data_IF_998614773838
#
_entry.id   IF_998614773838
#
_cell.length_a   1.000
_cell.length_b   1.000
_cell.length_c   1.000
_cell.angle_alpha   90.00
_cell.angle_beta   90.00
_cell.angle_gamma   90.00
#
_symmetry.space_group_name_H-M   'P 1'
#
loop_
_entity.id
_entity.type
_entity.pdbx_description
1 polymer ?
#
# COMPACT_ATOMS: atom_id res chain seq x y z
N UNK A 1 -40.68 -62.09 -29.92
CA UNK A 1 -40.10 -60.55 -30.33
C UNK A 1 -39.22 -60.44 -28.65
N UNK A 2 -38.15 -60.85 -28.82
CA UNK A 2 -37.17 -59.93 -27.33
C UNK A 2 -36.44 -59.41 -27.47
N UNK A 3 -37.19 -57.85 -27.13
CA UNK A 3 -36.20 -56.31 -27.42
C UNK A 3 -34.99 -56.63 -25.86
N UNK A 4 -33.92 -56.86 -26.25
CA UNK A 4 -32.49 -56.42 -25.21
C UNK A 4 -32.37 -55.17 -25.26
N UNK A 5 -32.65 -54.41 -23.63
CA UNK A 5 -32.30 -53.03 -23.46
C UNK A 5 -30.68 -53.35 -22.91
N UNK A 6 -29.47 -52.93 -23.61
CA UNK A 6 -28.39 -52.75 -22.85
C UNK A 6 -28.29 -51.63 -22.07
N UNK A 7 -27.96 -52.11 -21.09
CA UNK A 7 -27.62 -50.47 -20.26
C UNK A 7 -26.13 -50.25 -20.44
N UNK A 8 -25.97 -49.32 -20.73
CA UNK A 8 -24.73 -48.51 -20.47
C UNK A 8 -24.48 -47.91 -19.39
N UNK A 9 -23.59 -48.76 -18.57
CA UNK A 9 -23.58 -47.89 -17.18
C UNK A 9 -22.14 -47.17 -17.61
N UNK A 10 -22.49 -45.80 -17.41
CA UNK A 10 -22.07 -44.87 -17.91
C UNK A 10 -21.08 -44.69 -16.43
N UNK A 11 -19.81 -45.73 -15.67
CA UNK A 11 -18.80 -44.97 -14.77
C UNK A 11 -18.38 -43.32 -15.15
N UNK A 12 -19.01 -42.46 -14.73
CA UNK A 12 -18.41 -40.97 -14.21
C UNK A 12 -17.16 -41.52 -13.18
N UNK A 13 -16.37 -41.49 -14.17
CA UNK A 13 -14.65 -41.59 -13.31
C UNK A 13 -14.82 -39.94 -12.76
N UNK A 14 -15.40 -39.95 -11.74
CA UNK A 14 -14.43 -38.37 -11.05
C UNK A 14 -13.09 -38.47 -10.68
N UNK A 15 -12.46 -38.97 -11.71
CA UNK A 15 -11.15 -38.57 -11.02
C UNK A 15 -10.68 -37.19 -10.41
N UNK A 16 -10.68 -37.19 -9.46
CA UNK A 16 -10.29 -36.18 -8.03
C UNK A 16 -8.80 -36.20 -9.37
N UNK A 17 -8.05 -35.55 -9.97
CA UNK A 17 -7.06 -35.18 -10.52
C UNK A 17 -6.01 -34.73 -9.32
N UNK A 18 -4.86 -35.43 -8.91
CA UNK A 18 -4.78 -35.28 -7.97
C UNK A 18 -3.86 -33.85 -8.11
N UNK A 19 -3.78 -32.71 -7.59
CA UNK A 19 -3.61 -31.54 -7.72
C UNK A 19 -1.19 -32.11 -7.76
N UNK A 20 -1.27 -31.23 -9.06
CA UNK A 20 0.53 -31.42 -9.29
C UNK A 20 1.01 -30.25 -8.59
N UNK A 21 2.16 -31.33 -7.79
CA UNK A 21 3.68 -30.56 -6.90
C UNK A 21 3.39 -29.37 -8.18
N UNK A 22 3.78 -28.29 -7.46
CA UNK A 22 4.45 -26.76 -8.07
C UNK A 22 5.82 -27.21 -8.96
N UNK A 23 7.31 -27.89 -8.28
CA UNK A 23 7.94 -28.28 -8.82
C UNK A 23 9.18 -26.83 -8.51
N UNK A 24 10.34 -26.73 -8.58
CA UNK A 24 11.44 -26.04 -8.19
C UNK A 24 11.39 -24.41 -9.38
N UNK A 25 10.68 -24.86 -10.90
CA UNK A 25 10.52 -23.90 -11.38
C UNK A 25 9.15 -22.48 -11.01
N UNK A 26 8.19 -23.19 -10.84
CA UNK A 26 6.89 -22.80 -10.54
C UNK A 26 6.82 -22.04 -9.20
N UNK A 27 7.62 -23.01 -8.08
CA UNK A 27 7.60 -22.33 -6.27
C UNK A 27 8.42 -21.52 -7.13
N UNK A 28 9.95 -21.34 -7.77
CA UNK A 28 10.54 -19.79 -7.74
C UNK A 28 9.84 -18.72 -8.04
N UNK A 29 9.03 -19.17 -9.18
CA UNK A 29 8.36 -18.11 -9.94
C UNK A 29 7.15 -17.61 -8.98
N UNK A 30 5.96 -18.28 -8.21
CA UNK A 30 5.22 -17.92 -7.15
C UNK A 30 5.81 -16.84 -6.51
N UNK A 31 6.84 -17.50 -5.23
CA UNK A 31 7.89 -16.82 -4.66
C UNK A 31 8.42 -15.30 -5.23
N UNK A 32 9.23 -15.26 -6.05
CA UNK A 32 9.62 -13.95 -6.75
C UNK A 32 8.69 -12.99 -7.13
N UNK A 33 7.39 -13.35 -7.30
CA UNK A 33 6.24 -12.31 -7.92
C UNK A 33 5.69 -11.85 -6.51
N UNK A 34 5.44 -13.00 -5.26
CA UNK A 34 5.07 -12.95 -3.99
C UNK A 34 5.94 -12.38 -2.89
N UNK A 35 7.32 -11.86 -3.40
CA UNK A 35 8.50 -11.61 -2.44
C UNK A 35 9.61 -10.94 -2.91
N UNK A 36 10.54 -10.91 -2.07
CA UNK A 36 12.21 -10.68 -2.80
C UNK A 36 12.95 -11.77 -2.63
N UNK A 37 13.75 -11.95 -3.69
CA UNK A 37 14.70 -12.65 -4.04
C UNK A 37 14.51 -13.96 -3.39
N UNK A 38 13.60 -15.36 -3.82
CA UNK A 38 13.69 -16.42 -2.78
C UNK A 38 14.90 -17.29 -2.52
N UNK A 39 15.12 -17.74 -1.82
CA UNK A 39 16.27 -18.69 -1.20
C UNK A 39 16.52 -19.49 -1.70
N UNK A 40 16.75 -21.21 -1.66
CA UNK A 40 16.82 -22.05 -2.69
C UNK A 40 16.18 -23.30 -1.47
N UNK A 41 16.35 -22.44 -0.09
CA UNK A 41 15.93 -23.42 1.04
C UNK A 41 14.23 -22.92 0.79
N UNK A 42 14.20 -21.58 0.64
CA UNK A 42 12.11 -21.52 0.28
C UNK A 42 11.47 -21.98 -0.97
N UNK A 43 12.72 -21.90 -2.02
CA UNK A 43 12.19 -22.86 -3.38
C UNK A 43 11.47 -24.20 -3.04
N UNK A 44 12.77 -24.54 -2.13
CA UNK A 44 12.66 -26.52 -1.86
C UNK A 44 11.60 -26.72 -1.02
N UNK A 45 10.79 -25.38 0.10
CA UNK A 45 9.87 -25.81 1.13
C UNK A 45 8.39 -26.01 -0.15
N UNK A 46 8.72 -25.30 -1.54
CA UNK A 46 7.35 -24.99 -1.89
C UNK A 46 7.36 -25.91 -3.05
N UNK A 47 8.23 -26.23 -3.36
CA UNK A 47 8.47 -27.11 -4.86
C UNK A 47 7.18 -28.42 -4.16
N UNK A 48 7.32 -29.06 -3.76
CA UNK A 48 6.08 -30.48 -3.28
C UNK A 48 5.11 -30.04 -3.04
N UNK A 49 4.62 -28.88 -3.13
CA UNK A 49 3.48 -28.23 -2.34
C UNK A 49 2.32 -27.78 -3.65
N UNK A 50 1.12 -28.67 -3.72
CA UNK A 50 0.49 -28.16 -5.18
C UNK A 50 0.19 -26.52 -4.82
N UNK A 51 -0.47 -26.03 -6.32
CA UNK A 51 -0.55 -25.10 -6.06
C UNK A 51 -1.67 -23.93 -4.91
N UNK A 52 -2.77 -24.96 -4.49
CA UNK A 52 -3.11 -24.67 -3.44
C UNK A 52 -2.74 -24.37 -2.25
N UNK A 53 -1.80 -25.61 -1.68
CA UNK A 53 -1.47 -25.32 -0.63
C UNK A 53 -0.34 -24.29 -0.69
N UNK A 54 0.26 -23.78 -1.49
CA UNK A 54 1.47 -22.78 -2.00
C UNK A 54 0.72 -21.01 -1.52
N UNK A 55 -0.53 -21.09 -1.95
CA UNK A 55 -1.45 -20.32 -2.12
C UNK A 55 -1.83 -19.99 -0.54
N UNK A 56 -2.60 -21.43 0.25
CA UNK A 56 -2.81 -20.93 1.28
C UNK A 56 -1.35 -20.81 2.44
N UNK A 57 -0.24 -20.90 2.07
CA UNK A 57 0.99 -20.52 2.88
C UNK A 57 1.21 -19.64 2.53
N UNK A 58 1.07 -19.18 1.74
CA UNK A 58 1.46 -17.77 1.63
C UNK A 58 0.79 -16.36 2.63
N UNK A 59 -0.38 -17.14 2.75
CA UNK A 59 -1.54 -16.12 2.82
C UNK A 59 -1.79 -16.26 4.36
N UNK A 60 -1.61 -17.77 5.00
CA UNK A 60 -1.67 -17.71 6.44
C UNK A 60 -0.31 -17.23 7.52
N UNK A 61 0.47 -16.75 6.66
CA UNK A 61 1.51 -15.64 7.49
C UNK A 61 1.80 -14.45 7.35
N UNK A 62 0.49 -13.82 6.93
CA UNK A 62 0.42 -12.71 6.94
C UNK A 62 0.43 -11.52 7.67
N UNK A 63 0.46 -10.70 7.84
CA UNK A 63 1.02 -9.72 9.13
C UNK A 63 0.51 -8.15 8.73
N UNK A 64 -0.65 -7.79 9.26
CA UNK A 64 -0.76 -6.19 8.94
C UNK A 64 -0.16 -5.33 9.63
N UNK A 65 0.81 -5.68 10.68
CA UNK A 65 1.61 -4.78 11.26
C UNK A 65 3.31 -5.09 11.12
N UNK A 66 4.29 -4.04 11.25
CA UNK A 66 5.25 -4.01 10.95
C UNK A 66 6.39 -4.97 12.19
N UNK A 67 7.47 -5.61 11.52
CA UNK A 67 8.23 -6.31 13.08
C UNK A 67 9.21 -5.52 13.47
N UNK A 68 10.05 -4.57 12.44
CA UNK A 68 10.97 -3.81 12.50
C UNK A 68 10.30 -2.78 13.31
N UNK A 69 11.43 -2.30 14.62
CA UNK A 69 10.61 -1.27 15.64
C UNK A 69 10.78 0.57 14.78
N UNK A 70 9.52 0.60 15.38
CA UNK A 70 9.44 2.04 14.88
C UNK A 70 10.86 3.07 15.18
N UNK A 71 11.01 4.30 14.14
CA UNK A 71 11.86 5.46 14.10
C UNK A 71 11.99 5.76 15.56
N UNK A 72 13.06 6.42 16.30
CA UNK A 72 12.82 6.86 17.11
C UNK A 72 11.96 8.20 17.33
N UNK A 73 12.59 8.86 16.38
CA UNK A 73 11.83 10.36 16.03
C UNK A 73 10.13 10.06 15.64
N UNK A 74 9.60 9.45 15.35
CA UNK A 74 8.48 8.88 14.91
C UNK A 74 7.25 10.07 15.46
N UNK A 75 7.50 10.49 16.96
CA UNK A 75 6.88 11.32 17.63
C UNK A 75 7.21 12.55 17.35
N UNK A 76 8.59 13.21 17.36
CA UNK A 76 8.94 14.37 16.83
C UNK A 76 8.22 15.64 16.11
N UNK A 77 8.17 16.73 16.79
CA UNK A 77 7.26 17.67 16.28
C UNK A 77 7.33 17.79 15.04
N UNK A 78 7.12 18.33 14.54
CA UNK A 78 6.64 18.72 12.72
C UNK A 78 6.89 20.27 12.97
N UNK A 79 7.67 21.07 12.65
CA UNK A 79 8.30 22.52 12.63
C UNK A 79 7.24 22.55 10.73
N UNK A 80 6.09 23.28 10.64
CA UNK A 80 5.28 23.69 10.10
C UNK A 80 6.22 24.65 8.95
N UNK A 81 6.08 24.85 7.52
CA UNK A 81 6.79 25.97 6.61
C UNK A 81 7.16 27.28 6.89
N UNK A 82 5.75 27.93 7.45
CA UNK A 82 5.61 28.93 8.09
C UNK A 82 6.64 29.35 9.25
N UNK A 83 6.45 28.90 10.16
CA UNK A 83 7.58 28.16 11.56
C UNK A 83 8.80 28.23 11.19
N UNK A 84 9.16 27.31 10.43
CA UNK A 84 10.69 27.25 10.01
C UNK A 84 11.36 28.51 8.74
N UNK A 85 10.46 29.17 8.54
CA UNK A 85 10.73 30.69 7.80
C UNK A 85 11.34 31.64 9.32
N UNK A 86 10.42 31.12 10.68
CA UNK A 86 10.85 32.17 11.55
C UNK A 86 11.90 31.88 12.16
N UNK A 87 12.94 30.70 11.79
CA UNK A 87 13.14 29.84 12.49
C UNK A 87 14.67 30.63 12.32
N UNK A 88 16.42 30.91 12.69
CA UNK A 88 17.41 31.45 12.61
C UNK A 88 17.96 30.62 11.61
N UNK A 89 18.67 31.33 10.68
CA UNK A 89 19.05 30.63 9.36
C UNK A 89 20.20 28.87 9.89
N UNK A 90 20.90 29.17 11.16
CA UNK A 90 21.68 27.78 11.64
C UNK A 90 20.50 26.70 12.26
N UNK A 91 19.81 26.97 12.60
CA UNK A 91 18.63 26.27 13.42
C UNK A 91 18.13 25.51 12.12
N UNK A 92 17.43 26.39 11.11
CA UNK A 92 16.71 26.19 9.90
C UNK A 92 17.33 25.29 9.21
N UNK A 93 18.80 25.35 8.58
CA UNK A 93 19.94 24.21 8.12
C UNK A 93 20.02 23.18 8.94
N UNK A 94 19.76 23.15 10.81
CA UNK A 94 19.78 21.89 11.40
C UNK A 94 18.91 20.71 11.40
N UNK A 95 17.56 21.66 10.93
CA UNK A 95 16.62 21.21 11.01
C UNK A 95 16.02 20.25 9.09
N UNK A 96 16.73 21.02 8.64
CA UNK A 96 16.78 20.11 7.11
C UNK A 96 17.27 19.22 7.34
N UNK A 97 18.40 19.14 7.38
CA UNK A 97 19.76 18.41 7.83
C UNK A 97 19.16 16.84 8.83
N UNK A 98 18.65 17.28 9.64
CA UNK A 98 17.33 16.39 10.24
C UNK A 98 16.38 15.51 9.53
N UNK A 99 15.30 15.97 8.90
CA UNK A 99 14.68 16.06 7.69
C UNK A 99 15.17 15.02 6.91
N UNK A 100 16.59 15.18 6.48
CA UNK A 100 17.26 14.03 5.53
C UNK A 100 17.73 13.13 5.82
N UNK A 101 18.03 13.13 7.51
CA UNK A 101 18.88 12.02 8.18
C UNK A 101 17.43 11.02 8.44
N UNK A 102 16.45 11.84 8.59
CA UNK A 102 15.26 10.50 9.29
C UNK A 102 14.65 10.01 7.99
N UNK A 103 14.65 10.76 6.70
CA UNK A 103 14.38 10.29 5.75
C UNK A 103 15.11 9.00 5.08
N UNK A 104 16.71 8.77 5.64
CA UNK A 104 17.19 8.22 4.99
C UNK A 104 17.10 6.81 5.95
N UNK A 105 17.03 6.93 7.54
CA UNK A 105 16.47 6.15 8.59
C UNK A 105 15.20 5.59 7.99
N UNK A 106 13.90 6.17 7.33
CA UNK A 106 12.57 5.67 7.23
C UNK A 106 13.22 4.49 6.53
N UNK A 107 13.97 5.21 5.07
CA UNK A 107 14.50 3.88 3.84
C UNK A 107 14.60 2.76 4.51
N UNK A 108 15.61 2.96 5.56
CA UNK A 108 16.68 1.99 5.68
C UNK A 108 15.77 1.11 6.81
N UNK A 109 14.71 1.73 7.28
CA UNK A 109 13.57 0.81 8.37
C UNK A 109 12.68 0.18 7.60
N UNK A 110 12.17 0.61 6.30
CA UNK A 110 11.90 -0.27 5.24
C UNK A 110 12.20 -1.16 4.68
N UNK A 111 13.63 -0.69 4.19
CA UNK A 111 14.29 -1.91 3.93
C UNK A 111 14.71 -3.17 4.73
N UNK A 112 15.09 -3.17 5.80
CA UNK A 112 14.99 -3.65 6.95
C UNK A 112 13.91 -4.58 6.94
N UNK A 113 13.02 -4.35 6.85
CA UNK A 113 11.33 -4.76 6.86
C UNK A 113 11.38 -5.50 5.91
N UNK A 114 11.41 -5.40 4.56
CA UNK A 114 11.40 -6.19 3.45
C UNK A 114 12.46 -7.28 3.60
N UNK A 115 13.67 -7.26 4.15
CA UNK A 115 14.44 -8.24 4.26
C UNK A 115 14.23 -9.17 5.67
N UNK A 116 14.03 -8.54 6.63
CA UNK A 116 13.46 -9.70 7.67
C UNK A 116 12.33 -10.19 8.03
N UNK A 117 11.36 -9.74 7.04
CA UNK A 117 9.92 -10.02 7.31
C UNK A 117 10.17 -11.68 6.95
N UNK A 118 9.48 -12.45 7.82
CA UNK A 118 9.31 -14.25 7.58
C UNK A 118 7.74 -14.18 6.15
N UNK A 119 7.32 -13.53 5.95
CA UNK A 119 6.24 -12.97 5.46
C UNK A 119 6.13 -12.22 4.52
N UNK A 120 6.94 -11.97 3.09
CA UNK A 120 7.17 -11.15 1.96
C UNK A 120 6.18 -11.10 1.13
N UNK A 121 4.80 -11.79 1.17
CA UNK A 121 3.92 -11.17 0.75
C UNK A 121 3.51 -10.20 1.02
N UNK A 122 3.12 -9.62 2.58
CA UNK A 122 2.43 -8.45 3.36
C UNK A 122 3.53 -7.28 2.28
N UNK A 123 4.82 -7.03 2.42
CA UNK A 123 5.66 -6.03 2.22
C UNK A 123 5.87 -5.74 0.67
N UNK A 124 5.75 -7.04 -0.27
CA UNK A 124 5.07 -7.21 -1.82
C UNK A 124 4.17 -6.27 -2.33
N UNK A 125 2.89 -6.07 -1.33
CA UNK A 125 1.77 -5.77 -1.38
C UNK A 125 1.93 -4.26 -0.76
N UNK A 126 2.58 -4.39 -0.14
CA UNK A 126 3.10 -2.92 0.56
C UNK A 126 3.49 -1.74 -0.37
N UNK A 127 4.67 -2.52 -0.90
CA UNK A 127 5.48 -1.77 -2.29
C UNK A 127 4.32 -1.82 -3.32
N UNK A 128 3.91 -2.49 -3.68
CA UNK A 128 2.62 -2.48 -4.72
C UNK A 128 1.50 -1.16 -4.73
N UNK A 129 0.89 -0.96 -3.10
CA UNK A 129 0.16 -0.18 -2.97
C UNK A 129 0.69 1.31 -2.69
N UNK A 130 1.84 1.15 -2.22
CA UNK A 130 2.47 2.45 -2.11
C UNK A 130 3.09 2.86 -3.64
N UNK A 131 3.34 2.29 -4.80
CA UNK A 131 3.72 2.49 -6.11
C UNK A 131 2.03 3.42 -6.73
N UNK A 132 1.29 2.54 -5.89
CA UNK A 132 -0.16 2.90 -6.81
C UNK A 132 -0.85 4.31 -5.70
N UNK A 133 -0.37 4.44 -5.17
CA UNK A 133 -0.72 5.74 -4.11
C UNK A 133 0.16 6.25 -4.06
N UNK A 134 0.99 6.78 -4.93
CA UNK A 134 2.37 7.89 -4.75
C UNK A 134 2.54 9.04 -3.90
N UNK A 135 3.28 9.04 -2.80
CA UNK A 135 3.73 9.66 -2.62
C UNK A 135 5.39 10.15 -2.25
N UNK A 136 5.42 11.27 -2.34
CA UNK A 136 7.13 11.40 -2.45
C UNK A 136 7.84 12.49 -1.49
N UNK A 137 8.95 12.00 -0.64
CA UNK A 137 9.60 12.93 0.57
C UNK A 137 9.81 13.80 -0.38
N UNK A 138 9.96 14.81 -1.51
CA UNK A 138 10.68 16.19 -1.57
C UNK A 138 9.56 17.04 -1.88
N UNK A 139 8.76 16.62 -1.65
CA UNK A 139 7.15 17.09 -1.45
C UNK A 139 6.30 16.97 -0.26
N UNK A 140 6.36 16.21 0.71
CA UNK A 140 5.85 15.94 1.63
C UNK A 140 6.84 15.95 2.86
N UNK A 141 8.12 16.40 2.42
CA UNK A 141 8.84 16.72 3.44
C UNK A 141 9.48 16.09 4.82
N UNK A 142 7.94 15.84 5.59
CA UNK A 142 8.26 15.12 6.98
C UNK A 142 8.21 13.31 6.45
N UNK A 143 9.50 13.21 7.43
CA UNK A 143 9.24 11.55 7.21
C UNK A 143 7.89 10.94 8.03
N UNK A 144 7.70 11.62 8.87
CA UNK A 144 6.24 10.77 9.90
C UNK A 144 5.10 10.51 9.28
N UNK A 145 4.33 11.45 8.31
CA UNK A 145 3.38 10.70 7.58
C UNK A 145 3.82 9.95 6.68
N UNK A 146 4.89 9.96 5.83
CA UNK A 146 5.57 9.18 4.88
C UNK A 146 5.86 7.51 5.96
N UNK A 147 6.35 7.56 6.92
CA UNK A 147 5.97 6.37 8.01
C UNK A 147 4.72 5.89 8.59
N UNK A 148 3.66 6.80 8.75
CA UNK A 148 2.43 6.63 8.71
C UNK A 148 1.35 6.14 7.68
N UNK A 149 1.59 6.48 6.35
CA UNK A 149 1.15 6.01 5.41
C UNK A 149 1.69 4.51 4.84
N UNK A 150 2.80 4.09 5.13
CA UNK A 150 3.52 2.80 5.17
C UNK A 150 2.47 1.85 5.75
N UNK A 151 2.46 1.83 7.21
CA UNK A 151 1.52 1.44 8.05
C UNK A 151 0.00 1.41 7.84
N UNK A 152 -0.31 1.80 7.16
CA UNK A 152 -1.83 2.26 6.27
C UNK A 152 -2.00 0.94 5.39
N UNK A 153 -0.63 1.39 4.51
CA UNK A 153 -0.65 0.49 3.52
C UNK A 153 -0.18 -1.03 3.35
N UNK A 154 0.25 -1.02 4.87
CA UNK A 154 0.34 -2.53 5.08
C UNK A 154 -0.67 -3.19 6.09
N UNK A 155 -1.30 -2.60 6.75
CA UNK A 155 -2.70 -2.64 7.63
C UNK A 155 -3.91 -3.46 6.35
N UNK A 156 -3.60 -2.68 5.31
CA UNK A 156 -4.99 -3.15 4.13
C UNK A 156 -4.43 -3.72 3.02
N UNK A 157 -3.39 -3.60 3.15
CA UNK A 157 -1.81 -4.25 2.01
C UNK A 157 -3.10 -5.63 1.25
N UNK A 158 -3.45 -6.59 1.57
CA UNK A 158 -4.17 -7.69 1.10
C UNK A 158 -5.85 -8.10 1.97
N UNK A 159 -6.00 -6.64 1.92
CA UNK A 159 -7.81 -6.64 2.36
C UNK A 159 -8.82 -5.92 1.11
N UNK A 160 -9.72 -5.18 1.27
CA UNK A 160 -10.67 -4.71 0.76
C UNK A 160 -10.09 -3.63 -0.25
N UNK A 161 -9.85 -3.63 -1.57
CA UNK A 161 -9.50 -2.26 -2.12
C UNK A 161 -10.66 -0.84 -1.51
N UNK A 162 -11.99 -1.27 -1.54
CA UNK A 162 -12.66 -0.11 -1.17
C UNK A 162 -12.05 0.62 0.50
N UNK A 163 -12.09 -0.67 1.13
CA UNK A 163 -11.41 -0.23 2.68
C UNK A 163 -10.09 0.46 2.84
N UNK A 164 -9.10 0.38 1.58
CA UNK A 164 -8.22 1.14 1.71
C UNK A 164 -7.93 2.17 0.54
N UNK A 165 -8.62 2.09 -0.02
CA UNK A 165 -9.29 3.52 -0.74
C UNK A 165 -9.64 4.60 0.44
N UNK A 166 -10.98 3.94 1.05
CA UNK A 166 -11.75 5.15 2.21
C UNK A 166 -10.72 5.55 3.18
N UNK A 167 -9.50 4.51 3.69
CA UNK A 167 -8.26 5.04 4.46
C UNK A 167 -7.16 5.58 3.64
N UNK A 168 -7.08 5.91 2.60
CA UNK A 168 -5.85 6.57 2.23
C UNK A 168 -6.06 7.75 1.65
N UNK A 169 -7.51 8.20 1.19
CA UNK A 169 -8.08 9.74 0.97
C UNK A 169 -7.89 10.50 1.73
N UNK A 170 -7.95 9.72 2.96
CA UNK A 170 -7.77 10.56 4.68
C UNK A 170 -5.96 10.58 5.18
N UNK A 171 -5.19 10.06 4.49
CA UNK A 171 -3.87 10.09 4.61
C UNK A 171 -3.26 11.73 4.69
N UNK A 172 -2.38 12.13 5.39
CA UNK A 172 -1.64 13.40 5.63
C UNK A 172 -0.37 13.22 4.90
N UNK A 173 -0.08 12.33 4.25
CA UNK A 173 1.18 12.06 2.93
C UNK A 173 0.47 12.35 1.86
N UNK A 174 -0.73 11.70 1.34
CA UNK A 174 -1.69 12.38 -0.07
C UNK A 174 -1.92 13.26 -0.12
N UNK A 175 -2.16 13.74 1.02
CA UNK A 175 -3.19 15.15 1.23
C UNK A 175 -2.24 16.19 1.18
N UNK A 176 -0.83 16.09 1.45
CA UNK A 176 -0.27 16.83 1.11
C UNK A 176 0.49 16.73 -0.16
N UNK A 177 0.90 15.49 -0.72
CA UNK A 177 1.42 15.09 -1.72
C UNK A 177 0.30 15.53 -3.00
N UNK A 178 -0.63 15.41 -3.18
CA UNK A 178 -1.92 16.09 -4.43
C UNK A 178 -2.35 17.31 -3.50
N UNK A 179 -2.49 17.90 -3.07
CA UNK A 179 -2.34 19.42 -2.29
C UNK A 179 -4.40 19.16 -1.77
N UNK A 180 -4.36 17.89 -1.48
CA UNK A 180 -5.98 17.87 -0.52
C UNK A 180 -6.34 18.72 0.17
N UNK A 181 -5.02 19.08 1.11
CA UNK A 181 -4.93 19.87 1.95
C UNK A 181 -5.40 21.50 1.93
N UNK A 182 -5.56 21.65 0.66
CA UNK A 182 -5.84 23.28 -0.05
C UNK A 182 -6.99 23.31 -0.13
N UNK A 183 -8.00 22.02 -0.14
CA UNK A 183 -9.13 22.03 -1.25
C UNK A 183 -9.79 22.90 0.06
N UNK A 184 -10.57 23.97 -0.66
CA UNK A 184 -11.53 24.98 0.92
C UNK A 184 -12.29 25.25 -0.01
N UNK A 185 -13.78 25.52 0.87
CA UNK A 185 -14.55 25.72 0.09
C UNK A 185 -14.46 27.37 -0.38
N UNK A 186 -15.31 27.16 -1.36
CA UNK A 186 -15.14 28.31 -2.59
C UNK A 186 -13.73 28.69 -2.94
N UNK A 187 -12.45 27.30 -3.00
CA UNK A 187 -11.33 27.70 -4.14
C UNK A 187 -11.41 25.87 -3.55
N UNK A 188 -11.87 25.09 -4.29
CA UNK A 188 -11.74 23.85 -4.59
C UNK A 188 -10.38 23.36 -5.36
N UNK A 189 -9.45 22.70 -4.94
CA UNK A 189 -8.64 21.99 -5.31
C UNK A 189 -9.01 20.76 -6.13
N UNK A 190 -8.85 20.53 -7.39
CA UNK A 190 -9.23 19.33 -8.20
C UNK A 190 -8.09 18.30 -7.94
N UNK A 191 -7.04 18.31 -7.41
CA UNK A 191 -5.91 17.43 -7.76
C UNK A 191 -5.72 16.42 -7.26
N UNK A 192 -6.41 16.59 -6.02
CA UNK A 192 -6.78 14.88 -5.42
C UNK A 192 -7.94 14.52 -5.86
N UNK A 193 -8.83 14.86 -6.21
CA UNK A 193 -10.33 14.31 -7.10
C UNK A 193 -9.94 14.28 -8.25
N UNK A 194 -8.95 14.24 -9.06
CA UNK A 194 -8.72 13.93 -10.18
C UNK A 194 -7.51 12.58 -10.06
N UNK A 195 -6.60 13.12 -9.71
CA UNK A 195 -6.01 11.64 -9.39
C UNK A 195 -6.24 10.25 -8.96
N UNK A 196 -7.38 10.42 -7.91
CA UNK A 196 -8.25 9.38 -7.39
C UNK A 196 -8.96 8.83 -8.64
N UNK A 197 -10.05 9.80 -9.50
CA UNK A 197 -10.11 9.16 -10.55
C UNK A 197 -9.60 8.24 -11.85
N UNK A 198 -8.67 9.10 -12.20
CA UNK A 198 -7.45 9.11 -13.48
C UNK A 198 -6.55 7.73 -12.83
N UNK A 199 -5.99 7.94 -11.78
CA UNK A 199 -4.77 7.10 -11.79
C UNK A 199 -4.90 5.73 -10.78
N UNK A 200 -5.91 6.05 -9.53
CA UNK A 200 -6.07 5.48 -8.61
C UNK A 200 -7.46 4.39 -8.62
N UNK A 201 -8.38 4.86 -9.06
CA UNK A 201 -9.99 3.98 -9.45
C UNK A 201 -10.28 3.88 -10.76
N UNK A 202 -10.82 5.26 -11.84
CA UNK A 202 -11.37 4.50 -12.86
C UNK A 202 -10.53 4.54 -14.33
N UNK A 203 -9.44 5.35 -14.18
CA UNK A 203 -8.66 5.51 -15.17
C UNK A 203 -9.47 6.82 -16.18
N UNK A 204 -8.08 6.91 -17.06
CA UNK A 204 -8.83 7.77 -18.23
C UNK A 204 -9.60 7.67 -19.26
N UNK A 205 -10.48 8.97 -19.26
CA UNK A 205 -11.57 8.72 -20.10
C UNK A 205 -13.31 8.43 -19.87
N UNK A 206 -12.78 7.72 -18.15
CA UNK A 206 -14.09 7.20 -17.84
C UNK A 206 -15.00 7.96 -17.11
N UNK A 207 -14.45 9.57 -16.60
CA UNK A 207 -15.09 10.29 -15.79
C UNK A 207 -15.06 11.74 -17.03
N UNK A 208 -16.22 12.92 -16.47
CA UNK A 208 -16.09 14.04 -17.25
C UNK A 208 -15.33 15.20 -16.32
N UNK A 209 -15.11 16.57 -16.48
CA UNK A 209 -14.21 17.48 -15.84
C UNK A 209 -15.22 17.89 -14.70
N UNK A 210 -16.79 17.71 -15.12
CA UNK A 210 -17.85 18.08 -14.64
C UNK A 210 -17.58 17.21 -13.33
N UNK A 211 -17.33 15.59 -13.35
CA UNK A 211 -17.24 15.04 -12.24
C UNK A 211 -16.21 14.93 -11.52
N UNK A 212 -15.04 15.76 -11.46
CA UNK A 212 -13.76 15.91 -11.51
C UNK A 212 -13.82 17.38 -9.82
N UNK A 213 -14.56 18.38 -10.59
CA UNK A 213 -15.32 19.20 -9.95
C UNK A 213 -16.20 18.97 -8.75
N UNK A 214 -17.09 17.98 -9.33
CA UNK A 214 -17.93 17.56 -8.08
C UNK A 214 -17.14 16.60 -7.16
N UNK A 215 -16.76 15.79 -7.19
CA UNK A 215 -15.59 15.15 -6.89
C UNK A 215 -14.84 16.08 -5.64
N UNK A 216 -14.00 16.98 -5.70
CA UNK A 216 -12.77 17.92 -5.43
C UNK A 216 -14.37 18.67 -4.33
N UNK A 217 -15.34 18.74 -4.77
CA UNK A 217 -16.35 19.67 -3.78
C UNK A 217 -16.60 18.83 -2.66
N UNK A 218 -17.03 17.36 -2.92
CA UNK A 218 -17.35 16.45 -2.05
C UNK A 218 -16.17 15.83 -0.86
N UNK A 219 -14.59 16.06 -1.51
CA UNK A 219 -13.73 16.14 -0.50
C UNK A 219 -13.70 17.35 0.27
N UNK A 220 -14.21 18.50 -0.25
CA UNK A 220 -13.84 19.79 0.47
C UNK A 220 -13.96 19.62 2.55
N UNK A 221 -12.96 20.00 3.07
CA UNK A 221 -12.33 20.07 4.33
C UNK A 221 -12.04 19.04 4.80
N UNK A 222 -11.25 17.75 3.67
CA UNK A 222 -9.90 16.74 4.40
C UNK A 222 -8.54 17.89 4.51
N UNK A 223 -7.99 17.90 5.51
CA UNK A 223 -6.97 18.79 5.99
C UNK A 223 -6.37 17.76 6.76
N UNK A 224 -5.41 19.22 7.33
CA UNK A 224 -4.17 18.54 8.33
C UNK A 224 -4.27 19.40 9.12
N UNK A 225 -4.20 18.63 10.75
CA UNK A 225 -3.84 19.67 12.03
C UNK A 225 -2.13 20.00 11.68
N UNK A 226 -2.40 21.31 11.92
CA UNK A 226 -0.91 22.06 11.77
C UNK A 226 0.36 21.81 13.23
N UNK A 227 -0.39 20.96 14.43
CA UNK A 227 0.55 20.60 15.43
C UNK A 227 1.00 19.41 15.05
N UNK A 228 -0.19 18.26 14.80
CA UNK A 228 0.23 16.82 15.19
C UNK A 228 0.58 16.01 13.37
N UNK A 229 0.00 17.20 12.61
CA UNK A 229 0.09 16.52 11.04
C UNK A 229 -0.87 15.57 10.89
N UNK A 230 -1.87 15.02 11.52
CA UNK A 230 -2.80 14.50 11.66
C UNK A 230 -3.69 14.95 10.79
N UNK A 231 -5.02 14.07 9.61
CA UNK A 231 -5.89 13.80 9.52
C UNK A 231 -7.22 15.09 10.23
N UNK A 232 -7.41 15.77 9.72
CA UNK A 232 -8.77 16.69 10.16
C UNK A 232 -10.02 17.40 9.53
N UNK A 233 -11.18 17.15 9.88
CA UNK A 233 -12.16 17.67 8.78
C UNK A 233 -12.44 18.99 9.34
N UNK A 234 -12.23 20.31 8.48
CA UNK A 234 -12.87 21.52 8.97
C UNK A 234 -14.33 21.26 8.10
N UNK A 235 -15.20 21.82 8.77
CA UNK A 235 -16.47 21.86 8.62
C UNK A 235 -16.36 23.75 7.33
#
# INVERSE_FOLDING_TARGET
MLRLLSAVLLLAASGASAEQALGDAAARQLLTRTGFAPTAGEVAAFSPLTQRQAVERLLAGTLTVARTPAPAWIDDKIVLPRDLQRLPDDERRTYRQTLVRQSLELRGWWLREMVDTPVPLTERMTLFWHNHFVSAQPKVLWPQPLYRQNLLLREHALGSFATLLHAIVRDPALLIYLDGATNRRGQPNENLARELMELFTLGQGRYTETDVKEAARALTGHSIDPTTGAFVYRR
#
